data_IF_834307278946
#
_entry.id   IF_834307278946
#
_cell.length_a   1.000
_cell.length_b   1.000
_cell.length_c   1.000
_cell.angle_alpha   90.00
_cell.angle_beta   90.00
_cell.angle_gamma   90.00
#
_symmetry.space_group_name_H-M   'P 1'
#
loop_
_entity.id
_entity.type
_entity.pdbx_description
1 polymer ?
#
# COMPACT_ATOMS: atom_id res chain seq x y z
N UNK A 1 -1.62 -7.45 14.56
CA UNK A 1 -3.51 -7.45 14.93
C UNK A 1 -4.40 -6.84 15.17
N UNK A 2 -5.47 -6.37 13.94
CA UNK A 2 -6.50 -5.06 14.10
C UNK A 2 -7.35 -6.41 15.54
N UNK A 3 -7.61 -4.66 15.82
CA UNK A 3 -8.50 -4.74 17.23
C UNK A 3 -10.14 -3.54 16.78
N UNK A 4 -10.94 -4.19 18.08
CA UNK A 4 -12.00 -2.85 17.78
C UNK A 4 -12.23 -2.48 19.37
N UNK A 5 -12.24 -0.97 19.32
CA UNK A 5 -12.64 -0.21 20.71
C UNK A 5 -13.80 -0.01 20.70
N UNK A 6 -14.63 -0.44 22.25
CA UNK A 6 -16.10 0.42 21.79
C UNK A 6 -16.08 1.38 22.43
N UNK A 7 -16.67 2.79 21.79
CA UNK A 7 -17.03 3.88 22.49
C UNK A 7 -17.71 4.41 22.72
N UNK A 8 -18.33 5.48 23.75
CA UNK A 8 -19.56 6.02 24.32
C UNK A 8 -20.31 5.89 22.96
N UNK A 9 -21.57 4.63 23.12
CA UNK A 9 -22.64 4.78 22.40
C UNK A 9 -22.34 4.12 20.36
N UNK A 10 -21.10 4.09 20.15
CA UNK A 10 -20.87 3.01 19.32
C UNK A 10 -19.36 1.78 19.49
N UNK A 11 -18.88 1.50 18.01
CA UNK A 11 -17.63 1.07 18.46
C UNK A 11 -16.59 1.51 17.35
N UNK A 12 -15.45 1.90 17.14
CA UNK A 12 -14.34 2.04 16.03
C UNK A 12 -13.74 0.58 16.02
N UNK A 13 -12.96 -0.16 15.18
CA UNK A 13 -12.71 -0.56 14.31
C UNK A 13 -11.19 -0.16 14.23
N UNK A 14 -10.20 -0.63 14.63
CA UNK A 14 -8.66 -0.88 13.93
C UNK A 14 -8.30 -1.42 13.20
N UNK A 15 -8.15 -1.56 11.57
CA UNK A 15 -7.82 -2.22 11.00
C UNK A 15 -6.39 -2.74 11.15
N UNK A 16 -5.83 -3.86 10.77
CA UNK A 16 -3.94 -4.10 10.92
C UNK A 16 -3.51 -3.16 9.95
N UNK A 17 -2.26 -3.32 10.02
CA UNK A 17 -1.34 -2.45 8.94
C UNK A 17 -1.48 -3.26 7.85
N UNK A 18 -1.21 -2.03 6.88
CA UNK A 18 -2.16 -2.58 4.91
C UNK A 18 -3.37 -2.45 5.02
N UNK A 19 -4.15 -1.82 5.59
CA UNK A 19 -5.53 -2.08 5.76
C UNK A 19 -6.51 -0.67 6.65
N UNK A 20 -7.34 -0.23 5.64
CA UNK A 20 -8.13 1.27 6.13
C UNK A 20 -9.59 1.02 6.32
N UNK A 21 -9.74 1.50 7.38
CA UNK A 21 -11.29 1.29 7.68
C UNK A 21 -12.12 1.83 6.58
N UNK A 22 -12.98 1.35 6.17
CA UNK A 22 -14.44 1.90 5.43
C UNK A 22 -15.14 2.76 6.04
N UNK A 23 -15.89 4.18 5.53
CA UNK A 23 -17.15 4.84 5.84
C UNK A 23 -17.73 3.95 7.07
N UNK A 24 -18.28 2.78 6.91
CA UNK A 24 -18.76 2.22 7.62
C UNK A 24 -18.36 1.82 9.27
N UNK A 25 -16.91 2.63 9.52
CA UNK A 25 -16.62 1.94 10.42
C UNK A 25 -16.25 0.54 11.42
N UNK A 26 -16.28 -0.25 10.47
CA UNK A 26 -16.30 -1.85 10.61
C UNK A 26 -15.91 -2.57 9.56
N UNK A 27 -15.37 -2.57 8.52
CA UNK A 27 -14.93 -3.13 7.44
C UNK A 27 -13.83 -2.58 7.36
N UNK A 28 -12.34 -3.72 6.89
CA UNK A 28 -11.34 -3.12 6.90
C UNK A 28 -11.32 -3.70 5.35
N UNK A 29 -10.63 -2.74 4.77
CA UNK A 29 -10.46 -3.37 3.05
C UNK A 29 -8.79 -2.40 2.78
N UNK A 30 -7.99 -3.71 2.08
CA UNK A 30 -6.63 -3.92 1.52
C UNK A 30 -6.58 -2.23 1.56
N UNK A 31 -5.66 -1.79 1.87
CA UNK A 31 -5.00 0.04 1.31
C UNK A 31 -3.85 -0.52 -0.10
N UNK A 32 -4.49 -0.35 -1.30
CA UNK A 32 -3.94 -0.22 -2.66
C UNK A 32 -2.54 0.75 -2.74
N UNK A 33 -1.41 -0.17 -2.27
CA UNK A 33 -0.12 0.96 -1.81
C UNK A 33 0.12 0.96 -3.60
N UNK A 34 -0.08 0.02 -4.50
CA UNK A 34 -0.04 0.37 -6.15
C UNK A 34 -0.32 1.74 -6.33
N UNK A 35 -1.53 2.27 -6.16
CA UNK A 35 -2.50 3.02 -6.11
C UNK A 35 -2.09 3.90 -5.59
N UNK A 36 -1.40 4.28 -4.46
CA UNK A 36 -0.95 5.46 -3.77
C UNK A 36 0.68 5.58 -4.52
N UNK A 37 1.40 5.11 -5.01
CA UNK A 37 2.71 5.45 -5.82
C UNK A 37 3.57 5.08 -4.72
N UNK A 38 3.62 3.74 -3.97
CA UNK A 38 4.71 3.51 -2.67
C UNK A 38 5.66 2.78 -3.16
N UNK A 39 5.99 2.13 -4.28
CA UNK A 39 6.88 2.06 -5.60
C UNK A 39 7.83 3.18 -6.09
N UNK A 40 8.95 3.03 -5.48
CA UNK A 40 10.01 4.35 -5.67
C UNK A 40 11.22 3.56 -6.34
N UNK A 41 11.87 4.61 -7.62
CA UNK A 41 12.99 4.58 -7.97
C UNK A 41 12.81 3.24 -9.10
N UNK A 42 13.76 2.13 -9.33
CA UNK A 42 13.98 1.22 -10.68
C UNK A 42 12.83 0.49 -10.25
N UNK A 43 11.84 0.79 -9.06
CA UNK A 43 10.70 -0.58 -8.98
C UNK A 43 9.61 -0.04 -9.95
N UNK A 44 9.42 -0.76 -11.21
CA UNK A 44 8.58 -0.13 -12.43
C UNK A 44 7.30 -0.83 -12.01
N UNK A 45 7.01 -1.87 -11.59
CA UNK A 45 5.82 -3.02 -11.23
C UNK A 45 5.43 -3.40 -9.66
N UNK A 46 4.47 -2.65 -9.79
CA UNK A 46 3.96 -2.58 -8.37
C UNK A 46 2.62 -4.07 -8.60
N UNK A 47 2.76 -4.93 -7.50
CA UNK A 47 1.77 -6.06 -7.75
C UNK A 47 1.08 -5.56 -5.73
N UNK A 48 -0.54 -5.52 -5.67
CA UNK A 48 -1.41 -5.29 -4.73
C UNK A 48 -1.57 -6.93 -4.26
N UNK A 49 -1.11 -6.80 -2.88
CA UNK A 49 -1.84 -7.87 -2.27
C UNK A 49 -2.09 -7.80 -1.17
N UNK A 50 -2.96 -9.04 0.01
CA UNK A 50 -3.71 -8.76 1.07
C UNK A 50 -2.75 -8.57 1.80
N UNK A 51 -3.09 -6.93 2.48
CA UNK A 51 -2.20 -6.81 3.79
C UNK A 51 -0.71 -5.87 3.27
N UNK A 52 -0.59 -5.98 1.86
CA UNK A 52 0.91 -5.72 1.39
C UNK A 52 0.77 -5.31 0.08
N UNK A 53 2.39 -4.61 -0.42
CA UNK A 53 2.49 -4.82 -1.95
C UNK A 53 3.87 -5.76 -1.95
N UNK A 54 4.16 -5.93 -3.17
CA UNK A 54 5.32 -6.05 -3.78
C UNK A 54 5.56 -5.24 -4.69
N UNK A 55 6.98 -4.85 -4.76
CA UNK A 55 7.66 -4.02 -5.57
C UNK A 55 8.47 -5.28 -6.58
N UNK A 56 8.20 -4.72 -7.78
CA UNK A 56 9.67 -5.71 -8.55
C UNK A 56 10.44 -4.59 -9.27
N UNK A 57 11.39 -4.99 -9.79
CA UNK A 57 12.57 -4.33 -10.25
C UNK A 57 12.87 -4.60 -11.44
N UNK A 58 11.94 -3.53 -12.33
CA UNK A 58 13.10 -4.38 -14.38
C UNK A 58 13.92 -3.69 -14.07
N UNK A 59 15.11 -5.43 -13.61
CA UNK A 59 16.35 -4.99 -14.53
C UNK A 59 16.25 -3.99 -15.65
N UNK A 60 17.09 -2.97 -15.83
CA UNK A 60 17.23 -2.49 -16.68
C UNK A 60 18.22 -3.37 -18.26
N UNK A 61 17.97 -3.16 -19.31
CA UNK A 61 18.75 -4.39 -20.18
C UNK A 61 20.38 -3.57 -19.72
N UNK A 62 21.17 -4.37 -19.80
CA UNK A 62 22.65 -4.08 -19.73
C UNK A 62 23.16 -2.96 -21.22
N UNK A 63 23.03 -1.93 -20.37
CA UNK A 63 23.75 -0.71 -21.30
C UNK A 63 22.39 0.53 -21.49
N UNK A 64 21.65 -0.26 -20.36
CA UNK A 64 20.82 1.60 -19.86
C UNK A 64 21.14 1.59 -18.29
N UNK A 65 21.72 2.93 -18.39
CA UNK A 65 21.53 3.57 -16.95
C UNK A 65 20.72 4.65 -16.94
N UNK A 66 19.89 4.80 -15.24
CA UNK A 66 19.06 5.81 -14.77
C UNK A 66 19.68 6.84 -15.16
N UNK A 67 19.75 7.56 -15.98
CA UNK A 67 20.04 9.23 -16.15
C UNK A 67 18.62 10.12 -15.23
N UNK A 68 19.16 10.88 -14.39
CA UNK A 68 18.69 11.54 -13.42
C UNK A 68 18.76 13.09 -14.15
N UNK A 69 18.59 13.33 -15.47
CA UNK A 69 18.91 14.40 -16.21
C UNK A 69 17.25 15.17 -17.13
N UNK A 70 15.90 14.22 -16.33
CA UNK A 70 14.65 14.39 -16.57
C UNK A 70 14.61 15.28 -15.74
N UNK A 71 14.68 17.23 -16.08
CA UNK A 71 14.06 18.47 -15.67
C UNK A 71 12.41 18.32 -15.95
#
# INVERSE_FOLDING_TARGET
MGGCVNTKGSYLCQCPPGYKIQPDGRTCVDIDECALGECQGHERICVNTLGQFKCHRIECPTNYVHDNNYK
#
